data_IF_327706176779
#
_entry.id   IF_327706176779
#
_cell.length_a   1.000
_cell.length_b   1.000
_cell.length_c   1.000
_cell.angle_alpha   90.00
_cell.angle_beta   90.00
_cell.angle_gamma   90.00
#
_symmetry.space_group_name_H-M   'P 1'
#
loop_
_entity.id
_entity.type
_entity.pdbx_description
1 polymer ?
#
# COMPACT_ATOMS: atom_id res chain seq x y z
N UNK A 1 -32.25 -85.03 -64.59
CA UNK A 1 -31.82 -84.51 -64.99
C UNK A 1 -32.15 -82.86 -63.99
N UNK A 2 -30.82 -82.56 -63.66
CA UNK A 2 -31.05 -81.48 -62.17
C UNK A 2 -31.41 -80.34 -63.23
N UNK A 3 -32.76 -79.43 -62.04
CA UNK A 3 -33.16 -78.27 -62.93
C UNK A 3 -32.49 -77.38 -61.93
N UNK A 4 -31.48 -76.59 -62.53
CA UNK A 4 -30.95 -75.05 -62.08
C UNK A 4 -31.75 -74.06 -62.20
N UNK A 5 -31.94 -73.26 -60.73
CA UNK A 5 -32.57 -72.38 -60.74
C UNK A 5 -31.92 -70.76 -61.26
N UNK A 6 -32.82 -70.22 -61.99
CA UNK A 6 -31.79 -68.66 -62.17
C UNK A 6 -31.28 -67.92 -61.44
N UNK A 7 -30.19 -67.51 -61.79
CA UNK A 7 -29.16 -66.44 -61.03
C UNK A 7 -30.18 -65.57 -61.36
N UNK A 8 -30.42 -64.88 -60.16
CA UNK A 8 -31.36 -63.09 -59.66
C UNK A 8 -30.07 -62.21 -58.89
N UNK A 9 -29.02 -62.12 -59.27
CA UNK A 9 -27.67 -61.76 -58.97
C UNK A 9 -27.33 -60.63 -59.28
N UNK A 10 -27.92 -59.21 -59.81
CA UNK A 10 -27.47 -57.70 -59.90
C UNK A 10 -28.49 -57.11 -59.71
N UNK A 11 -29.42 -56.23 -58.82
CA UNK A 11 -30.42 -55.49 -59.04
C UNK A 11 -29.67 -54.64 -58.80
N UNK A 12 -29.03 -53.29 -59.21
CA UNK A 12 -28.46 -52.20 -59.13
C UNK A 12 -29.03 -51.31 -58.16
N UNK A 13 -30.42 -51.66 -57.80
CA UNK A 13 -31.32 -50.71 -56.88
C UNK A 13 -31.19 -50.85 -55.26
N UNK A 14 -30.42 -51.80 -55.21
CA UNK A 14 -30.09 -52.82 -54.21
C UNK A 14 -28.58 -52.73 -53.43
N UNK A 15 -27.45 -52.07 -54.61
CA UNK A 15 -26.21 -52.28 -54.33
C UNK A 15 -26.06 -50.86 -54.27
N UNK A 16 -26.09 -49.80 -54.61
CA UNK A 16 -26.26 -48.57 -53.88
C UNK A 16 -26.05 -48.05 -52.54
N UNK A 17 -27.69 -48.95 -52.04
CA UNK A 17 -27.84 -48.23 -50.62
C UNK A 17 -26.94 -49.53 -49.66
N UNK A 18 -26.43 -50.35 -50.18
CA UNK A 18 -25.16 -50.93 -49.37
C UNK A 18 -23.78 -50.24 -49.73
N UNK A 19 -23.89 -49.93 -50.72
CA UNK A 19 -22.09 -49.00 -50.92
C UNK A 19 -22.29 -47.95 -50.11
N UNK A 20 -23.50 -47.88 -50.21
CA UNK A 20 -23.38 -45.52 -49.38
C UNK A 20 -23.35 -46.25 -47.82
N UNK A 21 -23.86 -47.09 -47.04
CA UNK A 21 -23.66 -47.65 -45.73
C UNK A 21 -21.80 -47.98 -45.58
N UNK A 22 -21.77 -48.75 -46.24
CA UNK A 22 -19.89 -49.15 -46.23
C UNK A 22 -19.25 -48.05 -46.09
N UNK A 23 -19.41 -47.03 -46.82
CA UNK A 23 -18.33 -45.74 -47.42
C UNK A 23 -18.96 -44.78 -46.07
N UNK A 24 -20.11 -44.60 -45.24
CA UNK A 24 -20.09 -43.90 -44.75
C UNK A 24 -19.67 -45.13 -43.22
N UNK A 25 -19.69 -46.41 -43.22
CA UNK A 25 -18.87 -46.86 -42.22
C UNK A 25 -17.68 -46.59 -41.91
N UNK A 26 -17.10 -46.79 -43.62
CA UNK A 26 -15.77 -46.18 -43.25
C UNK A 26 -15.11 -44.79 -43.24
N UNK A 27 -16.23 -43.92 -43.53
CA UNK A 27 -15.74 -42.09 -43.20
C UNK A 27 -15.90 -42.26 -41.42
N UNK A 28 -16.42 -43.27 -41.22
CA UNK A 28 -16.97 -43.01 -39.63
C UNK A 28 -15.70 -43.41 -38.78
N UNK A 29 -15.47 -44.73 -39.07
CA UNK A 29 -14.05 -45.09 -38.40
C UNK A 29 -12.51 -44.49 -38.87
N UNK A 30 -12.60 -43.86 -39.96
CA UNK A 30 -11.30 -43.13 -40.54
C UNK A 30 -11.07 -41.87 -39.67
N UNK A 31 -13.04 -41.49 -39.46
CA UNK A 31 -13.23 -40.25 -37.98
C UNK A 31 -12.39 -40.57 -36.70
N UNK A 32 -12.77 -41.53 -36.42
CA UNK A 32 -12.27 -42.07 -35.21
C UNK A 32 -10.95 -42.66 -35.17
N UNK A 33 -10.63 -42.89 -35.75
CA UNK A 33 -8.96 -43.53 -36.21
C UNK A 33 -8.74 -42.38 -36.00
N UNK A 34 -8.51 -40.78 -37.04
CA UNK A 34 -7.90 -39.67 -36.76
C UNK A 34 -8.33 -38.80 -35.39
N UNK A 35 -8.95 -39.15 -34.90
CA UNK A 35 -9.49 -38.44 -33.30
C UNK A 35 -8.69 -38.76 -32.79
N UNK A 36 -8.56 -40.16 -32.70
CA UNK A 36 -7.45 -41.07 -31.56
C UNK A 36 -5.80 -41.02 -31.69
N UNK A 37 -5.68 -40.50 -33.18
CA UNK A 37 -4.43 -39.90 -33.43
C UNK A 37 -4.20 -38.44 -33.12
N UNK A 38 -5.10 -37.86 -33.34
CA UNK A 38 -5.04 -36.57 -32.44
C UNK A 38 -4.75 -36.04 -31.40
N UNK A 39 -5.43 -36.83 -30.71
CA UNK A 39 -5.37 -37.25 -28.95
C UNK A 39 -4.20 -37.68 -28.86
N UNK A 40 -3.61 -39.11 -29.25
CA UNK A 40 -2.16 -39.23 -28.77
C UNK A 40 -1.59 -38.54 -29.42
N UNK A 41 -1.10 -37.70 -30.25
CA UNK A 41 -0.14 -36.43 -30.88
C UNK A 41 -0.32 -35.09 -29.80
N UNK A 42 -1.84 -34.79 -29.63
CA UNK A 42 -1.97 -33.73 -29.21
C UNK A 42 -1.36 -33.82 -27.47
N UNK A 43 -1.17 -35.24 -26.76
CA UNK A 43 -0.71 -35.66 -25.33
C UNK A 43 0.69 -35.22 -25.61
N UNK A 44 1.74 -35.21 -26.44
CA UNK A 44 3.03 -35.21 -26.62
C UNK A 44 3.23 -33.80 -26.94
N UNK A 45 2.23 -32.99 -27.57
CA UNK A 45 2.63 -31.62 -27.56
C UNK A 45 2.43 -31.10 -26.99
N UNK A 46 1.03 -31.04 -25.96
CA UNK A 46 0.83 -30.44 -24.41
C UNK A 46 2.34 -31.27 -23.55
N UNK A 47 2.99 -32.43 -23.63
CA UNK A 47 4.47 -32.49 -22.74
C UNK A 47 5.25 -31.77 -22.99
N UNK A 48 5.44 -31.57 -24.43
CA UNK A 48 6.71 -30.46 -24.98
C UNK A 48 6.59 -29.08 -24.54
N UNK A 49 4.77 -28.13 -24.44
CA UNK A 49 4.61 -26.87 -24.24
C UNK A 49 4.95 -26.65 -23.17
N UNK A 50 4.59 -27.84 -22.13
CA UNK A 50 4.93 -28.07 -20.35
C UNK A 50 6.24 -27.92 -20.02
N UNK A 51 6.83 -28.81 -21.09
CA UNK A 51 8.95 -29.01 -20.56
C UNK A 51 9.37 -27.39 -21.13
N UNK A 52 8.69 -27.01 -21.79
CA UNK A 52 9.15 -25.54 -22.94
C UNK A 52 8.87 -24.31 -21.78
N UNK A 53 7.45 -24.51 -21.28
CA UNK A 53 7.14 -23.72 -20.15
C UNK A 53 7.96 -23.88 -18.76
N UNK A 54 8.63 -25.24 -18.42
CA UNK A 54 9.39 -25.68 -17.37
C UNK A 54 10.63 -24.39 -17.40
N UNK A 55 11.16 -24.84 -18.80
CA UNK A 55 12.75 -24.51 -19.04
C UNK A 55 12.24 -22.68 -18.83
N UNK A 56 11.45 -22.13 -19.47
CA UNK A 56 11.37 -21.02 -19.85
C UNK A 56 11.28 -19.92 -17.91
N UNK A 57 10.49 -20.78 -17.45
CA UNK A 57 10.38 -20.21 -16.00
C UNK A 57 12.10 -20.42 -15.37
N UNK A 58 12.14 -21.58 -14.84
CA UNK A 58 13.54 -21.33 -14.74
C UNK A 58 14.46 -20.19 -15.42
N UNK A 59 14.86 -20.64 -16.28
CA UNK A 59 15.53 -19.42 -16.79
C UNK A 59 15.31 -18.06 -16.84
N UNK A 60 13.71 -17.88 -16.75
CA UNK A 60 13.37 -16.27 -15.97
C UNK A 60 13.67 -15.95 -14.98
N UNK A 61 13.72 -17.13 -13.68
CA UNK A 61 14.00 -17.19 -12.43
C UNK A 61 15.67 -17.04 -12.15
N UNK A 62 16.19 -17.54 -12.73
CA UNK A 62 17.57 -17.53 -13.23
C UNK A 62 17.91 -16.03 -13.70
N UNK A 63 17.37 -15.44 -15.00
CA UNK A 63 18.13 -14.37 -14.98
C UNK A 63 17.18 -13.44 -13.94
N UNK A 64 16.47 -13.26 -13.49
CA UNK A 64 15.49 -12.82 -12.56
C UNK A 64 16.64 -12.07 -11.18
N UNK A 65 16.67 -13.43 -10.69
CA UNK A 65 17.78 -13.39 -9.39
C UNK A 65 19.35 -13.25 -9.61
N UNK A 66 19.59 -13.24 -11.14
CA UNK A 66 20.88 -12.13 -11.19
C UNK A 66 21.13 -10.61 -11.53
N UNK A 67 19.96 -10.53 -12.15
CA UNK A 67 19.29 -8.87 -12.27
C UNK A 67 19.08 -8.25 -11.31
N UNK A 68 18.51 -9.20 -9.94
CA UNK A 68 17.59 -8.42 -8.96
C UNK A 68 18.84 -8.20 -7.89
N UNK A 69 19.71 -9.27 -7.70
CA UNK A 69 21.46 -9.32 -7.22
C UNK A 69 22.01 -8.36 -7.83
N UNK A 70 22.72 -7.91 -8.51
CA UNK A 70 22.89 -6.56 -9.38
C UNK A 70 22.48 -5.09 -9.13
N UNK A 71 21.25 -5.72 -9.51
CA UNK A 71 20.26 -3.91 -9.37
C UNK A 71 20.43 -3.61 -7.58
N UNK A 72 19.97 -4.47 -6.44
CA UNK A 72 20.28 -4.78 -5.23
C UNK A 72 21.82 -4.49 -4.37
N UNK A 73 22.33 -4.49 -5.26
CA UNK A 73 24.19 -4.33 -5.13
C UNK A 73 24.42 -2.84 -5.75
N UNK A 74 23.80 -2.70 -6.44
CA UNK A 74 23.95 -1.28 -7.11
C UNK A 74 23.23 -0.06 -6.39
N UNK A 75 21.90 -0.33 -6.16
CA UNK A 75 21.05 0.14 -5.03
C UNK A 75 22.09 0.20 -3.60
N UNK A 76 22.41 -0.53 -2.62
CA UNK A 76 23.13 -0.22 -1.83
C UNK A 76 24.31 0.27 -2.09
N UNK A 77 25.00 0.17 -2.67
CA UNK A 77 26.03 1.26 -3.29
C UNK A 77 25.69 2.47 -3.66
N UNK A 78 24.79 2.95 -4.04
CA UNK A 78 23.81 4.12 -4.43
C UNK A 78 23.57 4.68 -2.95
N UNK A 79 22.69 3.85 -1.88
CA UNK A 79 22.61 4.07 -0.73
C UNK A 79 23.49 4.38 0.05
N UNK A 80 24.93 3.39 0.13
CA UNK A 80 25.89 4.25 0.95
C UNK A 80 26.94 5.44 0.43
N UNK A 81 26.56 5.72 -0.72
CA UNK A 81 27.23 6.50 -1.60
C UNK A 81 26.15 8.18 -1.12
N UNK A 82 24.92 7.97 -1.23
CA UNK A 82 23.86 8.87 -0.99
C UNK A 82 24.09 9.21 0.91
N UNK A 83 24.83 8.12 1.27
CA UNK A 83 24.61 8.44 3.18
C UNK A 83 25.63 9.14 3.26
N UNK A 84 26.81 9.22 2.78
CA UNK A 84 28.06 10.30 3.02
C UNK A 84 27.68 11.85 2.45
N UNK A 85 27.11 11.33 0.83
CA UNK A 85 27.41 12.93 0.15
C UNK A 85 25.97 13.82 0.88
N UNK A 86 24.48 12.71 0.88
CA UNK A 86 22.94 13.29 1.30
C UNK A 86 23.04 13.62 2.65
N UNK A 87 24.02 13.85 3.77
CA UNK A 87 23.95 13.90 5.06
C UNK A 87 23.43 15.23 5.27
N UNK A 88 24.41 16.52 4.55
CA UNK A 88 24.44 17.77 4.72
C UNK A 88 22.87 17.94 3.41
N UNK A 89 22.40 17.41 2.49
CA UNK A 89 21.55 17.65 1.85
C UNK A 89 19.83 17.20 2.70
N UNK A 90 20.09 16.21 3.63
CA UNK A 90 19.23 15.67 3.95
C UNK A 90 19.10 16.48 5.47
N UNK A 91 20.01 17.57 5.65
CA UNK A 91 19.92 18.58 6.59
C UNK A 91 19.23 19.86 6.09
N UNK A 92 19.31 19.92 4.97
CA UNK A 92 18.95 21.42 4.24
C UNK A 92 17.16 21.05 4.00
N UNK A 93 17.18 19.82 3.21
CA UNK A 93 15.70 18.71 3.54
C UNK A 93 15.14 18.75 4.78
N UNK A 94 15.18 18.57 5.45
CA UNK A 94 15.01 18.94 7.19
C UNK A 94 14.59 20.32 7.63
N UNK A 95 14.98 21.46 6.85
CA UNK A 95 15.01 22.73 7.52
C UNK A 95 13.91 23.11 6.46
N UNK A 96 13.63 23.11 5.23
CA UNK A 96 12.39 23.09 4.28
C UNK A 96 11.52 22.38 4.79
N UNK A 97 11.55 21.08 5.10
CA UNK A 97 10.44 20.18 5.66
C UNK A 97 9.83 21.13 7.00
N UNK A 98 10.85 21.40 8.01
CA UNK A 98 10.22 22.13 9.35
C UNK A 98 9.87 23.80 8.64
N UNK A 99 10.44 24.23 8.03
CA UNK A 99 9.61 25.34 7.32
C UNK A 99 8.21 25.30 6.81
N UNK A 100 8.20 24.10 5.75
CA UNK A 100 7.10 23.89 5.74
C UNK A 100 5.63 23.49 6.16
N UNK A 101 6.11 23.14 7.17
CA UNK A 101 5.38 22.07 8.37
C UNK A 101 4.68 23.27 9.36
N UNK A 102 6.04 24.62 10.02
CA UNK A 102 5.74 25.12 10.39
C UNK A 102 4.76 26.07 10.28
N UNK A 103 4.92 26.49 8.56
CA UNK A 103 3.86 27.45 7.97
C UNK A 103 2.42 26.86 7.87
N UNK A 104 2.75 25.36 7.96
CA UNK A 104 1.18 24.59 7.52
C UNK A 104 0.59 24.71 9.16
N UNK A 105 1.28 24.73 10.24
CA UNK A 105 1.02 24.54 11.41
C UNK A 105 0.09 26.19 12.07
N UNK A 106 0.90 27.51 11.24
CA UNK A 106 0.62 28.46 11.95
C UNK A 106 -0.94 28.79 10.84
N UNK A 107 -0.72 28.28 10.06
CA UNK A 107 -2.06 28.27 9.36
C UNK A 107 -3.19 27.58 9.39
N UNK A 108 -3.48 26.63 10.42
CA UNK A 108 -4.73 26.15 11.18
C UNK A 108 -4.38 26.29 12.45
N UNK A 109 -3.87 27.47 13.25
CA UNK A 109 -3.79 28.79 14.31
C UNK A 109 -3.37 27.63 15.23
N UNK A 110 -1.98 26.69 14.93
CA UNK A 110 -1.39 26.05 16.37
C UNK A 110 -0.56 27.27 16.77
N UNK A 111 0.07 28.28 17.54
CA UNK A 111 0.70 29.36 18.14
C UNK A 111 1.89 28.59 18.35
N UNK A 112 3.09 29.06 18.00
CA UNK A 112 4.89 28.60 17.82
C UNK A 112 5.55 29.05 19.41
N UNK A 113 6.39 27.98 20.01
CA UNK A 113 6.73 28.06 21.04
C UNK A 113 7.34 28.85 21.72
N UNK A 114 7.46 30.13 20.78
CA UNK A 114 8.22 31.60 21.09
C UNK A 114 7.02 32.65 21.83
N UNK A 115 5.75 32.05 20.78
CA UNK A 115 4.37 32.96 21.01
C UNK A 115 4.28 32.61 22.51
N UNK A 116 3.86 31.30 22.91
CA UNK A 116 3.45 30.55 23.89
C UNK A 116 4.22 31.13 24.74
N UNK A 117 5.66 31.52 24.51
CA UNK A 117 6.66 31.47 25.88
C UNK A 117 6.69 33.25 26.40
N UNK A 118 6.33 33.84 25.02
CA UNK A 118 6.21 35.31 25.35
C UNK A 118 4.69 35.57 26.04
N UNK A 119 3.98 34.89 25.88
CA UNK A 119 2.78 34.78 26.31
C UNK A 119 2.72 34.35 28.27
N UNK A 120 3.65 33.51 28.70
CA UNK A 120 3.59 33.38 29.81
C UNK A 120 4.48 34.11 30.78
N UNK A 121 5.99 34.91 30.07
CA UNK A 121 6.46 35.98 30.29
C UNK A 121 5.44 37.22 30.69
N UNK A 122 4.60 37.65 30.19
CA UNK A 122 3.50 38.49 29.89
C UNK A 122 2.13 38.05 31.28
N UNK A 123 1.93 36.87 30.97
CA UNK A 123 1.28 36.08 32.33
C UNK A 123 1.76 36.69 33.46
N UNK A 124 3.52 36.32 33.62
CA UNK A 124 3.79 36.28 35.11
C UNK A 124 3.92 38.02 35.66
N UNK A 125 4.56 38.66 34.86
CA UNK A 125 4.37 40.08 35.10
C UNK A 125 3.02 40.60 35.68
N UNK A 126 2.16 40.42 34.82
CA UNK A 126 0.64 40.58 35.12
C UNK A 126 0.33 40.46 36.46
N UNK A 127 0.91 38.67 37.06
CA UNK A 127 0.67 37.83 38.16
C UNK A 127 1.20 39.01 39.12
N UNK A 128 2.33 39.88 39.04
CA UNK A 128 3.35 40.05 39.84
C UNK A 128 2.51 41.62 40.39
N UNK A 129 2.00 42.67 38.88
CA UNK A 129 1.29 43.48 39.28
C UNK A 129 0.40 43.57 40.12
N UNK A 130 -0.29 42.33 40.12
CA UNK A 130 -1.91 42.19 40.31
C UNK A 130 -1.83 41.90 42.45
N UNK A 131 -0.68 41.12 42.59
CA UNK A 131 -0.27 40.54 43.57
C UNK A 131 0.46 42.41 44.44
N UNK A 132 0.85 43.14 43.97
CA UNK A 132 1.39 44.12 44.50
C UNK A 132 0.12 45.12 44.47
N UNK A 133 -0.79 45.30 43.70
CA UNK A 133 -2.02 45.60 43.50
C UNK A 133 -2.68 45.76 44.74
N UNK A 134 -2.97 44.11 45.08
CA UNK A 134 -3.59 43.50 46.18
C UNK A 134 -2.87 43.65 48.02
N UNK A 135 -1.73 43.97 48.07
CA UNK A 135 -0.90 44.20 49.21
C UNK A 135 -0.94 45.87 49.07
N UNK A 136 -1.37 46.26 48.43
CA UNK A 136 -1.39 47.93 48.30
C UNK A 136 -3.01 48.05 48.60
N UNK A 137 -4.16 47.50 48.67
CA UNK A 137 -5.61 47.68 49.05
C UNK A 137 -5.61 46.76 50.03
N UNK A 138 -4.85 45.66 50.60
CA UNK A 138 -4.79 45.22 52.02
C UNK A 138 -4.64 46.89 53.13
N UNK A 139 -3.56 46.80 52.85
CA UNK A 139 -2.84 47.87 53.29
C UNK A 139 -3.86 49.15 53.73
N UNK A 140 -4.87 49.53 52.57
CA UNK A 140 -5.30 50.04 52.75
C UNK A 140 -7.24 49.96 53.37
N UNK A 141 -7.32 49.08 53.65
CA UNK A 141 -8.16 47.95 54.04
C UNK A 141 -7.86 48.00 56.04
N UNK A 142 -6.71 47.21 56.04
CA UNK A 142 -6.03 47.10 57.77
C UNK A 142 -6.12 48.68 58.12
N UNK A 143 -6.10 49.79 57.66
CA UNK A 143 -5.82 51.09 58.90
C UNK A 143 -7.15 51.01 59.29
N UNK A 144 -8.22 50.62 59.17
CA UNK A 144 -9.72 50.87 59.73
C UNK A 144 -9.71 49.99 60.81
N UNK A 145 -8.65 49.79 61.80
CA UNK A 145 -9.17 48.71 63.08
C UNK A 145 -8.20 50.00 64.15
N UNK A 146 -9.42 51.10 64.51
CA UNK A 146 -8.22 51.81 65.71
C UNK A 146 -8.44 51.55 67.21
N UNK A 147 -7.70 51.67 68.29
CA UNK A 147 -7.67 51.04 69.04
C UNK A 147 -8.56 52.07 70.28
N UNK A 148 -9.49 51.11 71.42
CA UNK A 148 -10.49 52.00 71.79
C UNK A 148 -10.31 53.06 72.64
N UNK A 149 -10.90 54.54 73.07
CA UNK A 149 -10.13 55.58 73.12
C UNK A 149 -9.95 55.51 75.08
N UNK A 150 -9.29 55.80 75.53
CA UNK A 150 -9.07 56.18 76.73
C UNK A 150 -9.65 57.23 77.16
N UNK A 151 -10.42 57.04 78.02
CA UNK A 151 -11.18 58.16 78.93
C UNK A 151 -10.09 59.07 79.80
N UNK A 152 -10.48 60.34 79.76
CA UNK A 152 -9.41 61.25 80.43
C UNK A 152 -10.23 61.48 82.08
N UNK A 153 -9.41 61.57 82.75
CA UNK A 153 -10.07 61.89 83.69
C UNK A 153 -9.36 62.85 84.67
N UNK A 154 -10.09 63.99 85.07
CA UNK A 154 -10.52 65.54 85.32
C UNK A 154 -9.94 65.25 86.42
N UNK A 155 -9.43 66.03 87.11
CA UNK A 155 -9.60 66.74 89.14
C UNK A 155 -7.84 67.44 88.98
N UNK A 156 -7.63 68.54 88.88
CA UNK A 156 -7.37 70.03 90.03
C UNK A 156 -7.05 69.63 91.47
N UNK A 157 -6.02 70.31 91.61
CA UNK A 157 -5.78 70.73 93.28
C UNK A 157 -4.26 70.64 93.41
#
# INVERSE_FOLDING_TARGET
MPHVPPDDDTDPAREFPRMARESAQQIWLAGLGAFAKAQAEGGKVFEALVREGMALQRKTQDTAQEHWGEAAQRMGQMASGLGERAAGQWDRLEGIFEERVSKALQRLGVPTAQEVQALHERIDALTQELQALQERQADRDGVTTAPPPSRPSTHEG
#
